data_IF_945195723251
#
_entry.id   IF_945195723251
#
_cell.length_a   1.000
_cell.length_b   1.000
_cell.length_c   1.000
_cell.angle_alpha   90.00
_cell.angle_beta   90.00
_cell.angle_gamma   90.00
#
_symmetry.space_group_name_H-M   'P 1'
#
loop_
_entity.id
_entity.type
_entity.pdbx_description
1 polymer ?
#
# COMPACT_ATOMS: atom_id res chain seq x y z
N UNK A 1 -8.74 -11.75 -0.23
CA UNK A 1 -9.61 -13.01 -0.29
C UNK A 1 -8.35 -13.80 -0.20
N UNK A 2 -7.28 -14.53 -0.35
CA UNK A 2 -6.50 -15.17 0.19
C UNK A 2 -6.35 -15.72 1.95
N UNK A 3 -6.09 -14.62 2.84
CA UNK A 3 -6.02 -14.78 3.85
C UNK A 3 -7.11 -15.83 4.71
N UNK A 4 -7.95 -15.30 4.17
CA UNK A 4 -9.85 -15.95 4.57
C UNK A 4 -9.90 -16.92 4.26
N UNK A 5 -9.80 -17.77 2.65
CA UNK A 5 -9.58 -18.86 2.22
C UNK A 5 -8.82 -19.79 2.92
N UNK A 6 -7.54 -19.60 3.50
CA UNK A 6 -6.73 -20.11 4.21
C UNK A 6 -6.60 -20.51 5.70
N UNK A 7 -7.40 -19.35 6.23
CA UNK A 7 -8.40 -19.65 7.58
C UNK A 7 -8.90 -20.54 7.59
N UNK A 8 -9.72 -21.03 6.63
CA UNK A 8 -10.90 -22.22 6.55
C UNK A 8 -10.28 -23.15 6.86
N UNK A 9 -8.64 -23.55 6.81
CA UNK A 9 -7.73 -24.91 6.81
C UNK A 9 -7.03 -24.59 7.95
N UNK A 10 -6.54 -24.04 8.32
CA UNK A 10 -5.46 -23.85 9.45
C UNK A 10 -5.26 -21.99 9.90
N UNK A 11 -4.05 -21.93 10.34
CA UNK A 11 -4.13 -20.41 11.45
C UNK A 11 -3.31 -19.60 10.56
N UNK A 12 -3.74 -18.11 10.11
CA UNK A 12 -2.75 -17.51 9.47
C UNK A 12 -2.10 -16.20 9.71
N UNK A 13 -0.86 -16.14 9.21
CA UNK A 13 -0.05 -14.75 10.29
C UNK A 13 0.02 -14.01 8.42
N UNK A 14 -0.08 -12.59 8.21
CA UNK A 14 -0.49 -11.64 7.67
C UNK A 14 0.87 -10.98 7.77
N UNK A 15 1.61 -11.06 7.23
CA UNK A 15 2.52 -9.63 7.11
C UNK A 15 2.07 -8.59 6.26
N UNK A 16 2.42 -7.39 6.31
CA UNK A 16 2.47 -6.21 5.46
C UNK A 16 3.46 -4.99 5.83
N UNK A 17 4.02 -4.69 5.08
CA UNK A 17 4.98 -4.13 4.61
C UNK A 17 4.86 -2.60 6.26
N UNK A 18 3.89 -1.79 5.91
CA UNK A 18 3.61 -0.91 6.54
C UNK A 18 2.29 -0.89 7.41
N UNK A 19 1.68 0.15 8.96
CA UNK A 19 0.62 -0.15 9.41
C UNK A 19 -0.11 0.44 8.86
N UNK A 20 -0.60 1.30 7.68
CA UNK A 20 -1.91 1.49 6.55
C UNK A 20 -1.96 0.46 5.87
N UNK A 21 -1.06 -0.46 5.74
CA UNK A 21 -1.43 -1.62 4.59
C UNK A 21 -2.32 -2.45 5.89
N UNK A 22 -1.24 -2.82 6.92
CA UNK A 22 -2.24 -3.60 7.82
C UNK A 22 -3.69 -3.01 8.24
N UNK A 23 -3.74 -2.22 8.51
CA UNK A 23 -4.99 -1.09 8.39
C UNK A 23 -6.14 -1.40 8.03
N UNK A 24 -5.65 -1.49 6.93
CA UNK A 24 -6.96 -1.57 5.69
C UNK A 24 -6.93 -3.08 4.62
N UNK A 25 -6.12 -3.97 4.94
CA UNK A 25 -6.37 -5.46 5.17
C UNK A 25 -7.22 -5.49 6.43
N UNK A 26 -6.99 -5.44 7.12
CA UNK A 26 -7.78 -5.63 8.52
C UNK A 26 -9.34 -5.31 8.23
N UNK A 27 -9.26 -4.07 7.81
CA UNK A 27 -10.86 -3.13 7.53
C UNK A 27 -11.56 -3.71 5.99
N UNK A 28 -10.83 -4.21 5.46
CA UNK A 28 -11.49 -4.94 3.73
C UNK A 28 -12.15 -6.56 4.53
N UNK A 29 -11.01 -7.29 5.65
CA UNK A 29 -11.72 -8.76 5.90
C UNK A 29 -13.18 -8.28 7.05
N UNK A 30 -13.04 -7.41 7.48
CA UNK A 30 -13.99 -7.01 8.94
C UNK A 30 -15.59 -6.87 7.84
N UNK A 31 -15.22 -5.83 6.49
CA UNK A 31 -16.67 -5.80 5.88
C UNK A 31 -16.82 -6.92 4.73
N UNK A 32 -17.94 -6.45 3.89
CA UNK A 32 -18.16 -7.57 3.06
C UNK A 32 -17.25 -7.67 1.79
N UNK A 33 -16.97 -9.04 1.64
CA UNK A 33 -17.99 -10.25 1.41
C UNK A 33 -17.95 -10.70 2.65
N UNK A 34 -16.66 -10.70 3.40
CA UNK A 34 -15.75 -11.47 4.00
C UNK A 34 -16.28 -11.34 5.80
N UNK A 35 -16.27 -10.70 6.08
CA UNK A 35 -17.01 -10.15 7.33
C UNK A 35 -16.68 -10.96 8.65
N UNK A 36 -15.43 -10.84 8.47
CA UNK A 36 -14.77 -11.38 9.67
C UNK A 36 -13.50 -10.69 10.61
N UNK A 37 -13.41 -11.26 11.85
CA UNK A 37 -12.78 -10.54 12.95
C UNK A 37 -11.24 -11.27 12.82
N UNK A 38 -10.57 -10.61 12.63
CA UNK A 38 -9.26 -10.80 12.73
C UNK A 38 -8.19 -10.54 13.37
N UNK A 39 -7.17 -11.13 14.39
CA UNK A 39 -6.27 -10.36 15.30
C UNK A 39 -5.18 -9.10 14.36
N UNK A 40 -5.08 -8.21 15.13
CA UNK A 40 -4.55 -7.03 14.19
C UNK A 40 -3.49 -6.84 15.29
N UNK A 41 -2.29 -6.78 15.10
CA UNK A 41 -0.87 -6.31 16.13
C UNK A 41 0.20 -5.69 15.60
N UNK A 42 0.40 -4.22 15.50
CA UNK A 42 1.35 -3.32 15.82
C UNK A 42 1.58 -2.66 16.82
N UNK A 43 3.16 -2.06 16.49
CA UNK A 43 3.79 -0.98 17.72
C UNK A 43 2.65 -0.04 18.01
N UNK A 44 1.74 -0.14 19.04
CA UNK A 44 1.44 0.83 19.88
C UNK A 44 -0.26 0.31 19.62
N UNK A 45 -0.29 -0.76 18.93
CA UNK A 45 -2.14 -1.43 18.59
C UNK A 45 -1.64 -2.92 18.62
N UNK A 46 -2.47 -3.40 19.19
CA UNK A 46 -3.03 -4.72 19.72
C UNK A 46 -4.69 -4.72 19.46
N UNK A 47 -5.12 -5.45 18.75
CA UNK A 47 -6.30 -5.64 18.56
C UNK A 47 -7.07 -7.38 18.28
N UNK A 48 -7.76 -7.68 19.49
CA UNK A 48 -7.80 -9.03 19.12
C UNK A 48 -9.47 -9.50 18.92
N UNK A 49 -9.37 -10.48 17.43
CA UNK A 49 -9.99 -11.04 16.63
C UNK A 49 -10.35 -12.47 17.19
N UNK A 50 -11.81 -13.32 16.66
CA UNK A 50 -12.02 -14.35 17.11
C UNK A 50 -11.95 -15.64 15.47
N UNK A 51 -10.92 -15.04 14.53
CA UNK A 51 -11.42 -15.24 13.54
C UNK A 51 -9.36 -15.87 13.02
N UNK A 52 -8.83 -17.33 13.08
CA UNK A 52 -7.71 -17.56 12.96
C UNK A 52 -6.63 -16.93 12.42
N UNK A 53 -6.90 -15.51 11.84
CA UNK A 53 -6.41 -14.55 11.00
C UNK A 53 -5.26 -13.71 11.96
N UNK A 54 -4.09 -14.00 11.53
CA UNK A 54 -3.54 -12.54 13.04
C UNK A 54 -2.99 -11.70 11.39
N UNK A 55 -2.40 -10.37 11.13
CA UNK A 55 -2.35 -9.60 10.54
C UNK A 55 -1.12 -8.69 11.59
N UNK A 56 -0.12 -8.79 11.12
CA UNK A 56 1.12 -7.97 11.94
C UNK A 56 1.77 -7.07 10.92
N UNK A 57 2.26 -6.27 11.26
CA UNK A 57 3.39 -5.51 10.32
C UNK A 57 5.03 -6.22 10.54
N UNK A 58 6.10 -6.49 9.40
CA UNK A 58 6.98 -7.14 9.05
C UNK A 58 7.48 -6.95 10.26
N UNK A 59 8.29 -5.81 10.99
CA UNK A 59 8.90 -4.87 11.81
C UNK A 59 8.69 -5.85 13.12
N UNK A 60 7.10 -5.51 13.86
CA UNK A 60 6.25 -5.85 14.86
C UNK A 60 6.47 -7.57 15.19
N UNK A 61 6.22 -8.38 13.78
CA UNK A 61 6.55 -10.26 13.92
C UNK A 61 8.13 -10.42 14.18
N UNK A 62 8.61 -9.61 13.42
CA UNK A 62 10.38 -9.96 13.69
C UNK A 62 11.19 -9.92 15.15
N UNK A 63 10.21 -8.60 15.53
CA UNK A 63 10.35 -8.35 17.49
C UNK A 63 9.82 -9.41 18.19
N UNK A 64 8.91 -9.79 17.89
CA UNK A 64 8.25 -10.64 18.67
C UNK A 64 8.44 -12.16 18.88
N UNK A 65 8.71 -12.30 17.28
CA UNK A 65 9.00 -13.60 17.41
C UNK A 65 10.91 -14.53 17.36
N UNK A 66 11.61 -13.30 17.39
CA UNK A 66 12.95 -13.20 17.82
C UNK A 66 12.95 -13.93 19.10
N UNK A 67 11.96 -12.89 19.94
CA UNK A 67 12.38 -13.41 20.79
C UNK A 67 11.03 -14.42 21.54
N UNK A 68 10.69 -14.90 20.88
CA UNK A 68 9.67 -16.33 21.03
C UNK A 68 9.43 -17.32 20.08
N UNK A 69 10.51 -17.68 19.48
CA UNK A 69 10.48 -18.43 18.10
C UNK A 69 9.71 -19.63 18.13
N UNK A 70 9.35 -20.11 19.21
CA UNK A 70 8.61 -21.48 19.72
C UNK A 70 6.77 -21.18 18.74
N UNK A 71 6.49 -19.50 18.97
CA UNK A 71 5.14 -19.11 18.50
C UNK A 71 4.70 -19.29 17.16
N UNK A 72 5.86 -19.36 16.67
CA UNK A 72 5.77 -19.39 15.01
C UNK A 72 5.03 -20.58 14.37
N UNK A 73 5.60 -21.50 14.94
CA UNK A 73 4.63 -23.27 14.95
C UNK A 73 3.15 -22.93 15.03
N UNK A 74 2.63 -21.90 15.92
CA UNK A 74 1.08 -21.89 15.86
C UNK A 74 0.33 -21.47 14.31
N UNK A 75 1.24 -20.85 13.14
CA UNK A 75 0.68 -20.59 12.12
C UNK A 75 0.71 -21.91 11.22
N UNK A 76 -0.16 -22.26 10.48
CA UNK A 76 -0.13 -23.47 9.55
C UNK A 76 0.17 -22.55 8.10
N UNK A 77 -0.09 -21.11 7.65
CA UNK A 77 0.39 -20.46 6.98
C UNK A 77 0.98 -19.08 7.10
N UNK A 78 1.99 -19.09 6.62
CA UNK A 78 2.62 -17.46 6.86
C UNK A 78 2.67 -16.37 5.53
N UNK A 79 1.93 -15.53 5.38
CA UNK A 79 2.32 -14.61 3.94
C UNK A 79 2.65 -13.57 4.24
N UNK A 80 4.11 -13.16 3.40
CA UNK A 80 4.77 -12.09 3.00
C UNK A 80 3.73 -11.32 2.05
N UNK A 81 2.88 -9.94 2.14
CA UNK A 81 2.80 -9.48 1.11
C UNK A 81 3.29 -8.39 0.44
N UNK A 82 3.00 -7.71 -0.59
CA UNK A 82 3.88 -6.83 -1.54
C UNK A 82 5.41 -6.99 -1.28
N UNK A 83 5.84 -8.51 -1.27
CA UNK A 83 7.14 -8.94 -0.75
C UNK A 83 8.06 -8.81 -2.39
N UNK A 84 7.16 -7.52 -3.16
CA UNK A 84 8.53 -7.22 -3.58
C UNK A 84 9.07 -5.74 -3.46
N UNK A 85 8.33 -5.53 -2.21
CA UNK A 85 9.35 -4.33 -1.30
C UNK A 85 10.65 -5.05 -0.50
N UNK A 86 11.40 -5.14 -1.25
CA UNK A 86 12.51 -5.51 -0.23
C UNK A 86 12.89 -5.19 0.82
N UNK A 87 11.91 -4.57 2.33
CA UNK A 87 12.49 -4.52 3.18
C UNK A 87 13.47 -5.34 4.52
N UNK A 88 13.96 -4.65 5.39
CA UNK A 88 14.63 -5.18 6.20
C UNK A 88 13.99 -5.96 7.38
N UNK A 89 13.08 -6.06 7.77
CA UNK A 89 12.45 -6.46 8.86
C UNK A 89 11.36 -7.95 7.63
N UNK A 90 11.00 -7.88 6.79
CA UNK A 90 10.69 -9.26 6.01
C UNK A 90 11.63 -9.74 5.98
N UNK A 91 12.95 -9.21 5.09
CA UNK A 91 13.79 -10.27 5.09
C UNK A 91 14.34 -10.89 6.20
N UNK A 92 14.82 -10.35 6.73
CA UNK A 92 15.13 -10.85 8.39
C UNK A 92 13.83 -12.16 9.02
N UNK A 93 12.69 -11.72 9.23
CA UNK A 93 11.86 -12.74 9.38
C UNK A 93 11.96 -13.72 8.37
N UNK A 94 11.92 -13.70 6.96
CA UNK A 94 12.00 -14.77 6.42
C UNK A 94 13.46 -15.54 6.69
N UNK A 95 14.84 -14.91 7.38
CA UNK A 95 15.68 -15.79 7.32
C UNK A 95 15.28 -16.45 8.71
N UNK A 96 14.98 -15.81 10.11
CA UNK A 96 14.46 -16.21 11.07
C UNK A 96 13.42 -17.97 10.68
N UNK A 97 12.81 -17.37 9.80
CA UNK A 97 12.08 -18.57 9.42
C UNK A 97 13.06 -19.81 8.93
N UNK A 98 13.67 -19.92 8.12
CA UNK A 98 14.74 -20.61 7.61
C UNK A 98 15.58 -20.98 9.19
N UNK A 99 16.10 -20.17 9.99
CA UNK A 99 16.45 -20.58 10.80
C UNK A 99 15.97 -21.56 11.97
N UNK A 100 14.49 -21.49 11.87
CA UNK A 100 13.94 -21.96 12.78
C UNK A 100 13.08 -23.28 12.42
N UNK A 101 13.65 -23.58 11.06
CA UNK A 101 12.70 -24.57 10.56
C UNK A 101 11.21 -24.70 10.28
N UNK A 102 10.71 -23.53 10.13
CA UNK A 102 9.40 -23.44 10.38
C UNK A 102 8.68 -24.52 9.16
N UNK A 103 8.01 -25.34 9.65
CA UNK A 103 7.34 -26.39 8.99
C UNK A 103 6.17 -26.00 8.05
N UNK A 104 5.24 -24.98 8.33
CA UNK A 104 4.54 -24.46 7.66
C UNK A 104 4.16 -24.24 6.05
N UNK A 105 3.21 -23.24 5.44
CA UNK A 105 4.10 -23.09 4.67
C UNK A 105 3.81 -21.85 4.22
N UNK A 106 5.20 -21.10 3.86
CA UNK A 106 4.86 -19.70 3.48
C UNK A 106 4.57 -19.13 2.02
N UNK A 107 3.81 -18.29 1.43
CA UNK A 107 3.35 -17.63 0.98
C UNK A 107 3.98 -16.28 0.40
N UNK A 108 4.22 -15.82 -0.79
CA UNK A 108 4.83 -14.62 -1.55
C UNK A 108 3.82 -13.86 -2.04
N UNK A 109 3.32 -12.77 -1.88
CA UNK A 109 2.05 -12.43 -2.81
C UNK A 109 2.82 -11.23 -2.96
N UNK A 110 2.45 -10.51 -4.42
CA UNK A 110 2.97 -8.86 -4.76
C UNK A 110 2.19 -8.76 -6.42
N UNK A 111 1.46 -7.80 -6.27
CA UNK A 111 0.76 -7.37 -7.80
C UNK A 111 1.99 -6.98 -8.99
N UNK A 112 3.24 -7.43 -8.31
CA UNK A 112 4.54 -7.10 -9.09
C UNK A 112 5.74 -7.66 -9.21
N UNK A 113 5.29 -9.35 -9.08
CA UNK A 113 6.60 -9.60 -9.11
C UNK A 113 7.82 -9.77 -10.09
N UNK A 114 8.86 -9.34 -9.35
CA UNK A 114 9.93 -9.12 -10.78
C UNK A 114 10.48 -10.15 -11.53
N UNK A 115 10.57 -10.29 -12.92
CA UNK A 115 10.75 -10.67 -14.13
C UNK A 115 9.56 -12.03 -14.20
N UNK A 116 8.43 -11.34 -14.43
CA UNK A 116 7.51 -12.70 -14.71
C UNK A 116 6.47 -11.22 -15.54
N UNK A 117 5.75 -11.67 -17.02
CA UNK A 117 4.99 -11.12 -17.90
C UNK A 117 3.42 -11.40 -17.19
N UNK A 118 2.60 -11.10 -17.30
CA UNK A 118 1.32 -11.24 -16.53
C UNK A 118 0.86 -11.98 -17.68
N UNK A 119 0.06 -12.73 -17.55
CA UNK A 119 -0.88 -13.80 -18.62
C UNK A 119 -1.90 -13.03 -18.89
N UNK A 120 -2.54 -12.03 -18.28
CA UNK A 120 -3.67 -11.11 -18.60
C UNK A 120 -3.26 -9.54 -19.65
N UNK A 121 -4.07 -8.70 -19.51
CA UNK A 121 -3.98 -7.08 -19.73
C UNK A 121 -4.94 -6.43 -18.70
N UNK A 122 -4.57 -5.81 -18.74
CA UNK A 122 -5.82 -4.52 -17.95
C UNK A 122 -6.50 -3.83 -18.84
N UNK A 123 -7.78 -3.90 -18.32
CA UNK A 123 -8.74 -3.17 -18.94
C UNK A 123 -8.66 -1.53 -19.06
N UNK A 124 -7.68 -1.28 -18.49
CA UNK A 124 -7.58 0.02 -17.86
C UNK A 124 -5.98 0.76 -18.81
N UNK A 125 -5.46 0.54 -19.78
CA UNK A 125 -4.14 0.57 -20.03
C UNK A 125 -3.54 1.51 -19.52
N UNK A 126 -2.63 1.60 -19.19
CA UNK A 126 -1.32 2.81 -18.90
C UNK A 126 -0.75 3.28 -19.96
N UNK A 127 -0.80 4.69 -20.79
CA UNK A 127 -0.01 5.08 -21.43
C UNK A 127 1.20 5.51 -20.62
N UNK A 128 2.57 5.13 -21.33
CA UNK A 128 3.66 5.81 -20.37
C UNK A 128 4.64 6.75 -21.48
N UNK A 129 4.51 7.76 -20.70
CA UNK A 129 4.99 9.19 -21.41
C UNK A 129 6.60 9.98 -20.54
N UNK A 130 7.57 10.08 -21.54
CA UNK A 130 8.62 10.02 -20.94
C UNK A 130 9.14 11.58 -20.97
N UNK A 131 9.26 12.40 -19.79
CA UNK A 131 9.48 13.91 -20.33
C UNK A 131 11.19 14.23 -19.63
N UNK A 132 12.16 14.10 -20.60
CA UNK A 132 13.27 14.37 -20.26
C UNK A 132 13.66 15.99 -19.82
N UNK A 133 13.16 17.00 -20.59
CA UNK A 133 13.56 17.97 -20.53
C UNK A 133 13.00 19.20 -19.49
N UNK A 134 11.98 18.69 -18.81
CA UNK A 134 11.30 19.01 -18.12
C UNK A 134 11.57 18.49 -16.71
N UNK A 135 11.38 19.85 -15.40
CA UNK A 135 11.44 19.37 -13.93
C UNK A 135 10.02 18.65 -13.72
N UNK A 136 9.79 17.90 -12.96
CA UNK A 136 8.13 17.78 -12.35
C UNK A 136 7.87 18.41 -12.21
N UNK A 137 8.13 19.64 -11.09
CA UNK A 137 7.50 20.91 -10.74
C UNK A 137 7.13 21.82 -12.29
N UNK A 138 7.75 21.91 -13.67
CA UNK A 138 7.61 22.43 -14.42
C UNK A 138 6.64 21.73 -15.26
N UNK A 139 6.28 20.65 -15.62
CA UNK A 139 5.62 19.71 -15.89
C UNK A 139 4.23 19.69 -15.28
N UNK A 140 4.38 19.54 -13.98
CA UNK A 140 2.98 20.16 -13.42
C UNK A 140 2.34 21.14 -13.41
N UNK A 141 3.31 22.36 -13.33
CA UNK A 141 2.97 24.11 -13.38
C UNK A 141 2.17 24.07 -15.12
N UNK A 142 2.82 23.44 -15.67
CA UNK A 142 2.63 23.64 -17.66
C UNK A 142 1.01 22.97 -17.52
N UNK A 143 1.05 21.77 -17.01
CA UNK A 143 -0.33 21.49 -16.91
C UNK A 143 -1.54 22.00 -16.46
N UNK A 144 -1.23 22.52 -15.01
CA UNK A 144 -1.75 23.26 -14.49
C UNK A 144 -2.49 24.66 -15.52
N UNK A 145 -1.41 25.40 -16.17
CA UNK A 145 -1.64 26.91 -17.06
C UNK A 145 -2.66 26.73 -17.86
N UNK A 146 -2.65 25.08 -18.63
CA UNK A 146 -3.32 24.83 -19.84
C UNK A 146 -2.52 25.26 -21.01
N UNK A 147 -1.72 25.47 -21.10
CA UNK A 147 -0.91 25.73 -22.03
C UNK A 147 0.14 24.64 -23.11
N UNK A 148 0.00 23.83 -22.60
CA UNK A 148 0.02 22.40 -22.95
C UNK A 148 -1.06 22.12 -23.81
N UNK A 149 -1.43 21.46 -25.61
CA UNK A 149 -2.30 21.36 -26.06
C UNK A 149 -3.12 19.93 -25.62
N UNK A 150 -1.93 19.28 -25.00
CA UNK A 150 -2.30 17.63 -24.10
C UNK A 150 -2.99 17.85 -22.95
N UNK A 151 -2.66 19.33 -22.25
CA UNK A 151 -3.58 19.64 -20.83
C UNK A 151 -5.05 18.67 -20.69
N UNK A 152 -5.73 18.36 -21.53
CA UNK A 152 -7.38 18.12 -21.79
C UNK A 152 -7.11 16.28 -22.24
N UNK A 153 -5.56 16.07 -22.51
CA UNK A 153 -5.29 14.30 -22.82
C UNK A 153 -5.17 13.98 -21.22
N UNK A 154 -5.06 14.19 -20.58
CA UNK A 154 -4.60 13.75 -19.16
C UNK A 154 -5.92 13.84 -18.39
N UNK A 155 -6.69 14.42 -18.78
CA UNK A 155 -8.06 13.84 -17.66
C UNK A 155 -8.00 15.62 -16.21
N UNK A 156 -9.32 15.46 -15.85
CA UNK A 156 -9.20 16.50 -14.73
C UNK A 156 -8.27 15.88 -13.16
N UNK A 157 -7.87 14.23 -13.12
CA UNK A 157 -7.47 13.88 -11.77
C UNK A 157 -6.14 13.21 -11.82
N UNK A 158 -5.33 14.60 -11.40
CA UNK A 158 -3.87 14.50 -11.31
C UNK A 158 -3.20 14.03 -10.27
N UNK A 159 -2.47 12.77 -10.26
CA UNK A 159 -1.80 12.21 -8.88
C UNK A 159 -0.46 12.68 -9.30
N UNK A 160 0.24 13.05 -8.34
CA UNK A 160 1.67 13.81 -8.30
C UNK A 160 2.82 13.10 -7.39
N UNK A 161 3.44 12.20 -7.96
CA UNK A 161 4.45 11.71 -6.94
C UNK A 161 5.32 12.33 -6.41
N UNK A 162 5.66 12.99 -5.14
CA UNK A 162 7.04 13.73 -4.67
C UNK A 162 7.77 13.09 -3.80
N UNK A 163 9.10 13.41 -3.63
CA UNK A 163 10.43 12.66 -2.89
C UNK A 163 9.87 13.02 -1.16
N UNK A 164 9.52 14.57 -1.11
CA UNK A 164 9.85 15.38 -0.31
C UNK A 164 8.87 15.88 0.90
N UNK A 165 8.25 15.81 2.26
CA UNK A 165 7.68 16.58 2.62
C UNK A 165 7.70 17.73 2.16
N UNK A 166 8.98 18.78 1.95
CA UNK A 166 8.79 19.77 1.60
C UNK A 166 8.60 20.26 0.23
N UNK A 167 8.61 19.12 -0.82
CA UNK A 167 7.91 18.94 -2.45
C UNK A 167 6.52 18.78 -2.20
N UNK A 168 5.79 18.22 -1.15
CA UNK A 168 4.40 18.49 -1.23
C UNK A 168 4.10 19.56 -0.82
N UNK A 169 4.31 20.06 0.14
CA UNK A 169 4.01 21.63 0.61
C UNK A 169 4.19 22.82 -0.56
N UNK A 170 5.37 22.66 -1.00
CA UNK A 170 5.99 23.71 -2.44
C UNK A 170 5.10 24.14 -3.25
N UNK A 171 4.80 22.56 -3.77
CA UNK A 171 4.12 22.31 -4.96
C UNK A 171 2.61 22.25 -5.02
N UNK A 172 2.36 21.76 -4.13
CA UNK A 172 0.39 22.20 -3.22
C UNK A 172 0.18 23.61 -3.25
N UNK A 173 1.37 24.60 -2.33
CA UNK A 173 1.49 26.24 -2.56
C UNK A 173 0.63 26.72 -3.60
N UNK A 174 2.22 26.17 -4.78
CA UNK A 174 1.98 26.67 -5.76
C UNK A 174 0.88 26.71 -7.14
N UNK A 175 0.04 25.45 -6.78
CA UNK A 175 -0.90 25.14 -7.56
C UNK A 175 -2.04 25.41 -6.92
N UNK A 176 -2.24 25.85 -5.96
CA UNK A 176 -3.29 26.39 -4.78
C UNK A 176 -3.67 28.29 -5.23
N UNK A 177 -2.23 28.75 -5.66
CA UNK A 177 -1.82 30.13 -5.86
C UNK A 177 -2.96 30.36 -7.06
N UNK A 178 -2.66 28.97 -8.16
CA UNK A 178 -2.81 29.04 -9.56
C UNK A 178 -4.59 28.45 -9.65
N UNK A 179 -5.10 28.63 -8.66
CA UNK A 179 -6.19 28.76 -8.25
C UNK A 179 -7.12 26.89 -8.50
N UNK A 180 -5.78 26.15 -8.36
CA UNK A 180 -6.51 24.65 -8.60
C UNK A 180 -6.81 23.96 -7.08
N UNK A 181 -7.62 22.82 -7.40
CA UNK A 181 -8.39 21.98 -6.89
C UNK A 181 -7.22 20.98 -6.03
N UNK A 182 -6.30 21.58 -4.78
CA UNK A 182 -5.31 20.25 -4.12
C UNK A 182 -5.51 19.52 -2.65
N UNK A 183 -4.91 18.53 -3.14
CA UNK A 183 -5.22 17.49 -1.82
C UNK A 183 -3.92 16.68 -1.41
N UNK A 184 -3.57 17.15 -0.13
CA UNK A 184 -2.11 16.40 -0.02
C UNK A 184 -2.04 15.13 0.79
N UNK A 185 -1.81 14.47 0.48
CA UNK A 185 -1.42 13.11 0.77
C UNK A 185 -0.11 13.17 1.18
N UNK A 186 -0.02 13.06 2.53
CA UNK A 186 1.87 12.32 3.40
C UNK A 186 1.01 11.73 4.32
N UNK A 187 2.01 11.32 4.79
CA UNK A 187 2.20 10.34 6.53
C UNK A 187 1.89 11.57 7.76
N UNK A 188 1.73 12.76 7.22
CA UNK A 188 1.31 13.62 8.35
C UNK A 188 -0.67 13.89 7.73
N UNK A 189 -0.72 13.96 6.62
CA UNK A 189 -1.97 14.34 6.31
C UNK A 189 -3.23 13.49 6.31
N UNK A 190 -2.67 12.25 6.30
CA UNK A 190 -3.63 10.82 6.15
C UNK A 190 -4.56 10.90 6.96
N UNK A 191 -5.74 10.93 6.10
CA UNK A 191 -7.42 10.76 6.82
C UNK A 191 -7.92 9.57 6.37
N UNK A 192 -9.40 9.11 6.63
CA UNK A 192 -9.72 8.07 6.60
C UNK A 192 -10.05 8.33 4.62
N UNK A 193 -10.34 9.44 4.45
CA UNK A 193 -11.49 9.70 3.30
C UNK A 193 -10.48 9.74 2.22
N UNK A 194 -8.92 10.04 2.49
CA UNK A 194 -8.21 10.10 1.07
C UNK A 194 -8.03 9.29 0.33
N UNK A 195 -8.14 8.05 0.47
CA UNK A 195 -8.13 6.96 -0.38
C UNK A 195 -9.32 6.80 -1.30
N UNK A 196 -10.81 7.33 -1.04
CA UNK A 196 -11.82 7.18 -1.64
C UNK A 196 -11.65 8.35 -2.55
N UNK A 197 -11.09 9.43 -2.17
CA UNK A 197 -10.89 10.68 -3.46
C UNK A 197 -9.89 10.21 -4.34
N UNK A 198 -8.77 9.28 -3.61
CA UNK A 198 -7.67 8.63 -5.01
C UNK A 198 -8.48 7.65 -5.81
N UNK A 199 -9.50 6.78 -5.42
CA UNK A 199 -9.93 6.18 -6.28
C UNK A 199 -10.96 6.27 -6.85
N UNK A 200 -11.85 6.88 -6.43
CA UNK A 200 -12.90 7.67 -7.32
C UNK A 200 -12.98 8.89 -8.12
N UNK A 201 -11.73 9.87 -8.04
CA UNK A 201 -11.41 10.74 -8.02
C UNK A 201 -12.55 12.27 -7.92
N UNK A 202 -12.56 13.39 -8.39
CA UNK A 202 -13.35 14.13 -8.20
C UNK A 202 -14.32 14.77 -9.27
N UNK A 203 -15.48 15.34 -9.10
CA UNK A 203 -16.21 16.79 -10.22
C UNK A 203 -15.63 17.53 -10.60
N UNK A 204 -14.70 17.98 -10.10
CA UNK A 204 -14.10 19.13 -10.59
C UNK A 204 -12.90 19.10 -11.25
N UNK A 205 -12.95 20.21 -12.09
CA UNK A 205 -12.13 20.73 -13.30
C UNK A 205 -10.29 20.56 -12.82
N UNK A 206 -9.73 19.83 -12.97
CA UNK A 206 -8.14 19.72 -12.51
C UNK A 206 -8.11 19.41 -10.77
N UNK A 207 -8.00 18.47 -10.18
CA UNK A 207 -7.90 18.35 -8.84
C UNK A 207 -5.90 17.81 -9.10
N UNK A 208 -5.61 18.66 -8.36
CA UNK A 208 -4.31 17.47 -7.85
C UNK A 208 -3.87 17.04 -6.56
N UNK A 209 -3.52 15.66 -6.54
CA UNK A 209 -3.33 14.52 -5.30
C UNK A 209 -1.69 14.94 -5.01
N UNK A 210 -1.12 15.47 -4.58
CA UNK A 210 0.25 15.65 -3.98
C UNK A 210 0.93 14.83 -2.90
#
# INVERSE_FOLDING_TARGET
>A
GLPYHLSMRGKVLLLEPTRPLAENVCRQLQGPPFNVSPTLQMRGLSSFGCTPITIMTSGFALHMYANNPDKISEYDFIIFDECHIMEAPAMAFYCLLKEYEYRGKIIKVSATPPGRECEFTTQHPVDIHVCENLTQQQFVMELGTGSTADATKYGNNILVYVASYNDVDSLSQALVELKFSVIKVDGRTMKQNTTGIITNGTSQKKCFVV
#
